data_IF_405541862248
#
_entry.id   IF_405541862248
#
_cell.length_a   1.000
_cell.length_b   1.000
_cell.length_c   1.000
_cell.angle_alpha   90.00
_cell.angle_beta   90.00
_cell.angle_gamma   90.00
#
_symmetry.space_group_name_H-M   'P 1'
#
loop_
_entity.id
_entity.type
_entity.pdbx_description
1 polymer ?
#
# COMPACT_ATOMS: atom_id res chain seq x y z
N UNK A 1 25.56 28.03 -19.77
CA UNK A 1 25.06 29.11 -19.13
C UNK A 1 25.83 29.05 -17.57
N UNK A 2 25.92 30.52 -17.48
CA UNK A 2 26.81 30.45 -16.14
C UNK A 2 25.80 30.12 -14.98
N UNK A 3 26.49 29.82 -14.10
CA UNK A 3 25.67 28.96 -12.75
C UNK A 3 25.76 30.42 -11.80
N UNK A 4 24.27 30.95 -11.67
CA UNK A 4 24.06 32.13 -11.55
C UNK A 4 24.65 32.02 -9.39
N UNK A 5 24.90 32.72 -9.30
CA UNK A 5 25.29 32.05 -7.54
C UNK A 5 23.79 32.32 -7.15
N UNK A 6 23.04 31.78 -7.08
CA UNK A 6 22.45 31.78 -5.70
C UNK A 6 22.47 31.41 -4.91
N UNK A 7 22.24 31.84 -3.50
CA UNK A 7 22.60 31.62 -2.02
C UNK A 7 22.02 29.77 -2.04
N UNK A 8 22.67 28.74 -1.46
CA UNK A 8 22.25 27.53 -1.30
C UNK A 8 21.33 27.47 0.32
N UNK A 9 20.15 27.41 0.16
CA UNK A 9 19.16 28.27 0.96
C UNK A 9 19.75 27.38 2.42
N UNK A 10 20.48 26.12 1.96
CA UNK A 10 20.16 24.87 2.73
C UNK A 10 21.99 25.43 3.91
N UNK A 11 22.92 25.86 3.09
CA UNK A 11 23.85 26.15 3.51
C UNK A 11 24.20 27.70 4.64
N UNK A 12 24.84 27.31 5.56
CA UNK A 12 25.09 28.67 6.76
C UNK A 12 25.91 29.64 6.14
N UNK A 13 26.18 30.53 6.53
CA UNK A 13 27.71 31.31 6.06
C UNK A 13 28.66 30.74 6.26
N UNK A 14 28.72 29.93 6.86
CA UNK A 14 30.17 28.67 7.54
C UNK A 14 30.49 27.39 5.90
N UNK A 15 28.92 27.25 5.43
CA UNK A 15 29.08 25.62 4.74
C UNK A 15 28.55 24.50 5.10
N UNK A 16 27.80 24.92 6.61
CA UNK A 16 27.09 24.34 7.14
C UNK A 16 25.65 24.25 6.90
N UNK A 17 25.31 22.62 6.97
CA UNK A 17 24.00 22.34 6.67
C UNK A 17 23.18 22.99 7.65
N UNK A 18 21.96 23.66 7.49
CA UNK A 18 20.93 24.11 8.41
C UNK A 18 19.71 23.98 7.70
N UNK A 19 18.38 23.80 8.67
CA UNK A 19 17.23 23.61 7.80
C UNK A 19 16.61 25.51 7.95
N UNK A 20 16.04 25.70 6.88
CA UNK A 20 16.01 26.74 6.41
C UNK A 20 14.92 27.27 7.41
N UNK A 21 14.34 28.41 7.87
CA UNK A 21 13.61 28.91 8.85
C UNK A 21 12.01 29.60 7.93
N UNK A 22 11.07 28.81 8.05
CA UNK A 22 9.79 28.88 7.12
C UNK A 22 8.49 29.76 8.13
N UNK A 23 9.22 30.15 9.82
CA UNK A 23 8.20 30.91 10.11
C UNK A 23 7.16 31.81 9.65
N UNK A 24 8.14 33.27 8.87
CA UNK A 24 7.64 34.41 8.59
C UNK A 24 6.68 33.90 7.11
N UNK A 25 6.96 32.71 6.39
CA UNK A 25 6.05 32.49 5.64
C UNK A 25 4.23 32.32 5.44
N UNK A 26 4.18 33.26 4.51
CA UNK A 26 2.73 32.69 4.48
C UNK A 26 1.90 31.20 4.34
N UNK A 27 0.89 30.96 5.14
CA UNK A 27 0.55 29.58 4.47
C UNK A 27 -0.38 29.79 3.22
N UNK A 28 -0.33 28.94 2.42
CA UNK A 28 -0.82 28.43 1.19
C UNK A 28 -0.97 27.24 0.75
N UNK A 29 -2.47 26.62 0.06
CA UNK A 29 -2.33 25.56 -0.32
C UNK A 29 -1.02 25.10 -1.27
N UNK A 30 -0.80 24.25 -1.14
CA UNK A 30 0.48 23.32 -2.21
C UNK A 30 0.05 22.11 -2.79
N UNK A 31 0.35 21.32 -3.84
CA UNK A 31 0.45 20.47 -4.30
C UNK A 31 1.68 19.88 -5.06
N UNK A 32 2.06 18.24 -4.63
CA UNK A 32 3.28 18.42 -5.73
C UNK A 32 2.60 16.91 -6.71
N UNK A 33 3.27 16.64 -7.81
CA UNK A 33 3.02 15.15 -8.74
C UNK A 33 4.48 15.01 -8.58
N UNK A 34 4.84 13.47 -8.44
CA UNK A 34 6.27 12.99 -9.28
C UNK A 34 5.77 11.39 -9.43
N UNK A 35 6.39 10.93 -10.61
CA UNK A 35 6.24 9.83 -11.48
C UNK A 35 7.76 9.20 -11.36
N UNK A 36 7.63 8.39 -11.19
CA UNK A 36 8.84 7.02 -12.03
C UNK A 36 7.75 5.54 -12.22
N UNK A 37 9.04 4.93 -12.70
CA UNK A 37 8.51 3.00 -12.51
C UNK A 37 9.58 2.01 -12.06
N UNK A 38 9.03 0.92 -12.15
CA UNK A 38 10.15 -0.09 -12.41
C UNK A 38 9.89 -1.39 -13.84
N UNK A 39 10.98 -1.26 -14.21
CA UNK A 39 10.97 -2.14 -15.45
C UNK A 39 11.38 -3.75 -14.57
N UNK A 40 10.78 -4.56 -15.33
CA UNK A 40 10.69 -6.08 -14.79
C UNK A 40 11.06 -7.07 -16.22
N UNK A 41 11.13 -8.12 -15.84
CA UNK A 41 10.96 -9.05 -17.15
C UNK A 41 9.61 -9.12 -17.19
N UNK A 42 9.30 -9.36 -18.81
CA UNK A 42 7.45 -9.78 -19.16
C UNK A 42 7.10 -10.65 -18.13
N UNK A 43 7.72 -11.60 -17.91
CA UNK A 43 6.96 -12.85 -17.25
C UNK A 43 6.56 -12.40 -15.60
N UNK A 44 7.13 -11.47 -15.08
CA UNK A 44 7.10 -11.01 -13.95
C UNK A 44 5.99 -10.15 -13.68
N UNK A 45 5.97 -8.96 -14.87
CA UNK A 45 4.87 -8.22 -14.85
C UNK A 45 3.32 -9.44 -14.95
N UNK A 46 3.55 -10.15 -16.21
CA UNK A 46 2.37 -11.21 -16.22
C UNK A 46 1.55 -11.51 -14.80
N UNK A 47 2.40 -12.66 -14.09
CA UNK A 47 2.60 -13.14 -12.79
C UNK A 47 2.19 -11.49 -11.94
N UNK A 48 2.62 -10.38 -12.00
CA UNK A 48 1.93 -9.26 -11.00
C UNK A 48 0.20 -8.99 -11.92
N UNK A 49 0.32 -8.83 -12.66
CA UNK A 49 -1.37 -8.63 -13.49
C UNK A 49 -2.32 -9.63 -12.88
N UNK A 50 -1.67 -10.88 -12.94
CA UNK A 50 -2.34 -11.97 -12.70
C UNK A 50 -2.72 -12.03 -11.23
N UNK A 51 -2.03 -11.29 -10.36
CA UNK A 51 -1.80 -12.03 -8.80
C UNK A 51 -1.52 -13.33 -8.50
N UNK A 52 -0.31 -13.66 -9.51
CA UNK A 52 0.04 -15.27 -8.86
C UNK A 52 1.67 -14.60 -8.49
N UNK A 53 2.28 -13.67 -7.52
CA UNK A 53 3.23 -13.62 -7.27
C UNK A 53 3.05 -14.53 -5.67
N UNK A 54 4.40 -14.72 -5.16
CA UNK A 54 4.05 -15.71 -3.61
C UNK A 54 3.73 -14.59 -2.38
N UNK A 55 3.87 -13.21 -2.81
CA UNK A 55 3.73 -12.27 -1.31
C UNK A 55 2.72 -11.73 -1.35
N UNK A 56 1.24 -12.13 -2.20
CA UNK A 56 0.01 -11.20 -2.43
C UNK A 56 -0.56 -10.01 -3.39
N UNK A 57 -0.74 -9.36 -2.65
CA UNK A 57 -1.18 -8.35 -3.66
C UNK A 57 -0.47 -7.05 -3.53
N UNK A 58 0.71 -7.30 -4.71
CA UNK A 58 2.00 -6.57 -4.80
C UNK A 58 1.81 -4.79 -4.86
N UNK A 59 0.63 -4.56 -5.48
CA UNK A 59 0.18 -2.97 -5.64
C UNK A 59 -0.34 -2.20 -4.71
N UNK A 60 -1.64 -2.97 -4.13
CA UNK A 60 -1.96 -2.64 -2.38
C UNK A 60 -0.40 -2.55 -1.34
N UNK A 61 -0.05 -3.17 -1.59
CA UNK A 61 1.13 -3.16 -1.01
C UNK A 61 2.15 -2.42 -1.22
N UNK A 62 2.58 -1.54 -2.16
CA UNK A 62 3.25 -0.95 -2.70
C UNK A 62 2.40 0.41 -2.38
N UNK A 63 1.37 0.88 -3.00
CA UNK A 63 0.03 2.07 -2.12
C UNK A 63 0.63 2.46 -0.79
N UNK A 64 0.11 1.14 0.11
CA UNK A 64 0.30 1.13 1.36
C UNK A 64 2.03 2.13 2.01
N UNK A 65 2.99 0.81 1.78
CA UNK A 65 4.21 1.48 1.68
C UNK A 65 4.66 3.25 1.01
N UNK A 66 4.06 3.32 0.37
CA UNK A 66 4.14 5.23 -0.65
C UNK A 66 3.55 5.96 0.23
N UNK A 67 2.34 5.78 0.58
CA UNK A 67 1.33 6.75 1.33
C UNK A 67 2.26 7.20 2.81
N UNK A 68 2.61 5.29 3.55
CA UNK A 68 3.32 5.61 4.55
C UNK A 68 4.88 6.92 4.66
N UNK A 69 5.72 6.51 3.30
CA UNK A 69 6.66 6.96 3.10
C UNK A 69 6.55 8.51 2.76
N UNK A 70 5.33 9.44 2.53
CA UNK A 70 5.03 10.82 2.25
C UNK A 70 4.97 10.77 3.74
N UNK A 71 4.19 10.44 4.37
CA UNK A 71 4.04 10.67 6.43
C UNK A 71 5.48 11.08 6.62
N UNK A 72 6.39 10.50 6.37
CA UNK A 72 7.77 10.18 7.53
C UNK A 72 8.83 10.85 6.07
N UNK A 73 8.48 11.39 5.30
CA UNK A 73 9.67 12.09 4.43
C UNK A 73 10.71 13.26 5.54
N UNK A 74 9.96 13.55 6.15
CA UNK A 74 11.44 14.29 6.83
C UNK A 74 12.05 13.49 8.41
N UNK A 75 11.73 12.22 8.37
CA UNK A 75 12.29 11.43 8.99
C UNK A 75 13.78 11.37 8.37
N UNK A 76 13.24 10.87 6.87
CA UNK A 76 14.55 9.89 5.85
C UNK A 76 14.91 10.87 5.29
N UNK A 77 14.82 12.67 4.85
CA UNK A 77 15.46 13.80 4.22
C UNK A 77 15.80 14.64 5.29
N UNK A 78 17.01 14.71 5.64
CA UNK A 78 17.97 14.96 6.73
C UNK A 78 16.99 16.76 7.35
N UNK A 79 16.87 17.16 6.13
CA UNK A 79 16.62 19.09 6.23
C UNK A 79 15.45 19.32 6.03
N UNK A 80 14.38 18.29 5.89
CA UNK A 80 12.71 18.74 5.17
C UNK A 80 12.33 19.00 6.62
N UNK A 81 11.34 20.13 6.61
CA UNK A 81 10.32 20.18 7.72
C UNK A 81 9.24 19.30 8.53
N UNK A 82 9.24 19.06 9.10
CA UNK A 82 7.27 17.82 9.21
C UNK A 82 6.36 18.77 8.75
N UNK A 83 5.84 18.18 8.36
CA UNK A 83 4.36 18.28 7.27
C UNK A 83 2.95 18.00 7.50
N UNK A 84 2.86 18.25 8.10
CA UNK A 84 0.90 17.62 8.09
C UNK A 84 0.19 17.86 6.50
N UNK A 85 0.17 16.53 6.25
CA UNK A 85 -0.18 16.30 5.00
C UNK A 85 -1.77 16.14 5.24
N UNK A 86 -2.39 16.73 3.76
CA UNK A 86 -3.75 17.14 3.79
C UNK A 86 -4.22 15.72 2.95
N UNK A 87 -3.35 15.41 1.95
CA UNK A 87 -3.83 14.42 0.88
C UNK A 87 -2.52 14.10 0.80
N UNK A 88 -2.46 12.16 0.33
CA UNK A 88 -1.76 11.62 -0.51
C UNK A 88 -2.70 10.43 -1.63
N UNK A 89 -2.15 10.30 -2.27
CA UNK A 89 -2.39 9.25 -3.40
C UNK A 89 -1.39 8.95 -4.31
N UNK A 90 -1.05 7.42 -4.52
CA UNK A 90 -0.27 6.88 -5.15
C UNK A 90 -0.99 6.19 -5.86
N UNK A 91 -0.67 6.54 -7.25
CA UNK A 91 -1.70 5.37 -8.30
C UNK A 91 -0.32 4.34 -9.41
N UNK A 92 -0.71 3.30 -10.10
CA UNK A 92 -0.59 3.24 -10.96
C UNK A 92 -0.74 2.55 -12.45
N UNK A 93 -0.20 2.55 -13.09
CA UNK A 93 -0.04 2.23 -14.69
C UNK A 93 0.61 0.94 -15.12
N UNK A 94 -0.44 -0.22 -15.42
CA UNK A 94 0.94 -1.29 -15.57
C UNK A 94 0.78 -1.59 -17.10
N UNK A 95 2.26 -1.54 -17.80
CA UNK A 95 2.83 -1.01 -19.01
C UNK A 95 3.34 -2.44 -19.35
N UNK A 96 2.46 -3.37 -19.82
CA UNK A 96 3.29 -4.79 -20.57
C UNK A 96 3.91 -4.57 -21.59
N UNK A 97 3.58 -3.48 -22.42
CA UNK A 97 4.87 -3.50 -24.05
C UNK A 97 5.86 -2.72 -23.49
N UNK A 98 5.63 -2.08 -22.45
CA UNK A 98 7.09 -1.68 -21.94
C UNK A 98 8.01 -2.34 -20.99
N UNK A 99 7.39 -3.55 -20.60
CA UNK A 99 7.26 -4.22 -19.21
C UNK A 99 7.57 -3.76 -18.02
N UNK A 100 7.17 -2.45 -17.99
CA UNK A 100 7.07 -1.75 -16.38
C UNK A 100 5.65 -1.36 -16.01
N UNK A 101 6.00 -1.03 -14.80
CA UNK A 101 4.91 -0.45 -13.60
C UNK A 101 5.49 1.20 -13.55
N UNK A 102 4.34 1.93 -14.03
CA UNK A 102 4.47 3.47 -13.59
C UNK A 102 4.07 3.57 -12.55
N UNK A 103 4.76 4.45 -11.76
CA UNK A 103 3.84 4.76 -10.22
C UNK A 103 3.98 6.78 -10.35
N UNK A 104 2.95 7.13 -10.09
CA UNK A 104 2.52 8.19 -10.16
C UNK A 104 2.53 8.85 -7.96
N UNK A 105 2.86 9.56 -8.00
CA UNK A 105 2.14 10.36 -6.25
C UNK A 105 1.91 11.41 -6.17
N UNK A 106 0.92 11.80 -5.73
CA UNK A 106 0.33 13.50 -5.32
C UNK A 106 0.48 13.49 -3.73
N UNK A 107 0.95 14.41 -3.48
CA UNK A 107 1.12 14.96 -2.16
C UNK A 107 0.23 16.89 -2.05
N UNK A 108 -0.73 16.74 -0.97
CA UNK A 108 -1.01 18.23 -0.67
C UNK A 108 -1.21 18.41 0.68
N UNK A 109 -1.28 19.34 0.78
CA UNK A 109 -1.13 20.52 2.28
C UNK A 109 -1.63 21.75 2.20
N UNK A 110 -1.92 22.70 3.33
CA UNK A 110 -1.87 24.08 3.43
C UNK A 110 -1.08 24.31 4.35
N UNK A 111 0.45 24.79 3.96
CA UNK A 111 1.80 25.28 5.11
C UNK A 111 2.12 26.39 4.05
N UNK A 112 3.86 25.99 4.74
CA UNK A 112 4.95 27.29 4.76
C UNK A 112 5.76 27.27 4.15
N UNK A 113 6.23 25.97 3.35
CA UNK A 113 7.01 24.69 2.46
C UNK A 113 6.22 24.27 1.66
N UNK A 114 6.70 23.73 0.41
CA UNK A 114 6.05 23.16 -0.51
C UNK A 114 6.30 21.49 -0.19
N UNK A 115 5.91 20.45 -1.27
CA UNK A 115 5.37 19.03 -0.97
C UNK A 115 5.78 18.10 -1.91
N UNK A 116 7.23 18.68 -2.55
CA UNK A 116 8.07 18.11 -3.58
C UNK A 116 8.91 16.93 -3.25
N UNK A 117 9.47 16.79 -1.72
CA UNK A 117 9.70 15.59 -1.40
C UNK A 117 9.03 14.47 -0.61
N UNK A 118 7.60 14.59 -0.34
CA UNK A 118 6.83 13.63 -0.05
C UNK A 118 6.19 13.10 -1.21
N UNK A 119 5.95 13.76 -2.36
CA UNK A 119 5.54 13.01 -3.48
C UNK A 119 7.03 12.49 -3.99
N UNK A 120 8.23 12.79 -4.29
CA UNK A 120 9.33 11.80 -4.69
C UNK A 120 9.53 10.65 -3.71
N UNK A 121 9.70 11.28 -2.38
CA UNK A 121 9.85 9.59 -1.47
C UNK A 121 8.96 8.88 -1.76
N UNK A 122 7.17 9.13 -1.50
CA UNK A 122 6.38 8.17 -1.93
C UNK A 122 6.99 7.06 -3.32
N UNK A 123 6.72 7.99 -4.06
CA UNK A 123 7.08 7.37 -5.52
C UNK A 123 8.27 6.43 -5.41
N UNK A 124 9.37 6.66 -4.74
CA UNK A 124 10.72 5.99 -3.99
C UNK A 124 9.91 4.79 -3.43
N UNK A 125 9.75 5.13 -2.65
CA UNK A 125 9.31 3.74 -2.09
C UNK A 125 8.26 2.69 -1.91
N UNK A 126 7.90 3.09 -2.93
CA UNK A 126 6.38 2.70 -3.35
C UNK A 126 7.42 1.87 -4.98
N UNK A 127 8.31 2.09 -5.23
CA UNK A 127 9.41 1.27 -6.23
C UNK A 127 10.25 0.07 -5.39
N UNK A 128 10.75 0.68 -5.00
CA UNK A 128 10.92 -0.62 -3.67
C UNK A 128 10.33 -1.24 -3.08
N UNK A 129 8.98 -1.02 -2.63
CA UNK A 129 8.14 -1.75 -2.52
C UNK A 129 8.05 -2.77 -3.67
N UNK A 130 7.58 -2.57 -4.85
CA UNK A 130 7.78 -3.82 -5.56
C UNK A 130 8.79 -4.53 -6.17
N UNK A 131 9.37 -3.53 -5.94
CA UNK A 131 10.99 -4.52 -6.16
C UNK A 131 11.59 -5.62 -4.94
N UNK A 132 10.92 -5.32 -3.80
CA UNK A 132 10.71 -6.16 -2.64
C UNK A 132 9.78 -7.50 -2.77
N UNK A 133 8.63 -7.52 -3.44
CA UNK A 133 7.40 -7.78 -3.58
C UNK A 133 7.46 -8.98 -4.87
N UNK A 134 8.68 -8.61 -5.78
CA UNK A 134 8.55 -9.61 -6.93
C UNK A 134 10.24 -9.79 -7.12
N UNK A 135 11.19 -9.64 -6.03
CA UNK A 135 12.46 -10.10 -6.34
C UNK A 135 12.84 -11.65 -5.82
N UNK A 136 11.72 -11.94 -5.76
CA UNK A 136 11.95 -13.96 -5.53
C UNK A 136 11.80 -14.59 -7.21
N UNK A 137 11.17 -13.96 -8.22
CA UNK A 137 10.77 -14.17 -9.07
C UNK A 137 11.62 -13.50 -10.03
N UNK A 138 12.43 -12.13 -10.11
CA UNK A 138 12.99 -11.49 -10.55
C UNK A 138 13.90 -10.55 -10.17
N UNK A 139 14.92 -10.91 -10.01
CA UNK A 139 16.42 -9.73 -9.64
C UNK A 139 16.80 -8.28 -9.93
N UNK A 140 16.82 -8.68 -11.40
CA UNK A 140 17.16 -7.44 -12.89
C UNK A 140 16.38 -6.72 -12.80
N UNK A 141 14.73 -6.69 -11.92
CA UNK A 141 14.26 -5.34 -12.12
C UNK A 141 15.10 -4.09 -11.76
N UNK A 142 14.66 -2.78 -12.73
CA UNK A 142 15.01 -1.82 -12.59
C UNK A 142 14.34 -0.72 -12.35
N UNK A 143 14.29 0.12 -10.80
CA UNK A 143 13.65 1.28 -10.51
C UNK A 143 14.51 3.07 -11.45
N UNK A 144 13.71 3.36 -11.75
CA UNK A 144 13.97 4.42 -12.51
C UNK A 144 13.14 5.45 -12.98
N UNK A 145 13.71 6.90 -13.48
CA UNK A 145 12.35 7.66 -14.12
C UNK A 145 12.06 8.42 -12.92
N UNK A 146 12.63 8.22 -11.70
CA UNK A 146 11.98 9.07 -10.17
C UNK A 146 11.99 10.50 -10.81
N UNK A 147 11.07 11.59 -11.16
CA UNK A 147 11.33 13.07 -11.23
C UNK A 147 10.00 13.90 -10.71
N UNK A 148 9.94 14.83 -10.50
CA UNK A 148 8.79 15.66 -10.00
C UNK A 148 8.31 16.27 -11.25
N UNK A 149 7.13 16.14 -11.41
CA UNK A 149 5.68 16.42 -12.24
C UNK A 149 5.38 17.64 -12.80
N UNK A 150 5.10 17.89 -11.29
CA UNK A 150 4.16 19.11 -10.93
C UNK A 150 4.32 19.99 -9.50
N UNK A 151 4.49 21.19 -9.41
CA UNK A 151 4.35 21.97 -8.03
C UNK A 151 3.46 23.17 -8.34
N UNK A 152 2.67 22.91 -7.58
CA UNK A 152 1.78 24.35 -6.82
C UNK A 152 1.85 25.09 -5.74
N UNK A 153 1.58 26.55 -5.91
CA UNK A 153 2.19 27.33 -4.91
C UNK A 153 3.27 27.75 -4.20
N UNK A 154 3.40 28.66 -3.11
CA UNK A 154 4.26 29.04 -2.73
C UNK A 154 5.64 30.34 -3.76
N UNK A 155 6.24 31.30 -3.05
CA UNK A 155 7.09 31.76 -3.87
C UNK A 155 7.72 31.25 -4.97
N UNK A 156 8.34 30.79 -5.23
CA UNK A 156 8.84 30.31 -6.72
C UNK A 156 7.45 30.14 -7.93
N UNK A 157 6.54 30.09 -7.49
CA UNK A 157 5.59 29.70 -8.46
C UNK A 157 5.22 28.10 -8.82
N UNK A 158 4.64 28.40 -9.72
CA UNK A 158 3.95 26.35 -10.43
C UNK A 158 4.82 26.50 -11.50
N UNK A 159 5.57 24.68 -10.72
CA UNK A 159 6.39 24.16 -12.00
C UNK A 159 5.57 22.89 -12.76
N UNK A 160 5.84 22.98 -13.83
CA UNK A 160 5.21 22.22 -14.53
C UNK A 160 6.62 21.21 -15.25
N UNK A 161 6.91 20.09 -15.44
CA UNK A 161 7.98 19.54 -16.27
C UNK A 161 7.61 19.79 -17.96
N UNK A 162 8.51 19.79 -19.17
CA UNK A 162 8.13 20.25 -19.97
C UNK A 162 7.74 18.95 -20.93
N UNK A 163 6.91 18.54 -21.42
CA UNK A 163 6.32 17.13 -21.96
C UNK A 163 7.33 16.30 -22.99
N UNK A 164 7.99 15.18 -22.40
CA UNK A 164 8.83 14.30 -22.96
C UNK A 164 8.26 13.02 -22.17
N UNK A 165 7.73 13.60 -20.86
CA UNK A 165 7.60 11.68 -20.55
C UNK A 165 6.15 11.95 -19.87
N UNK A 166 4.88 12.98 -19.90
CA UNK A 166 3.65 13.53 -19.49
C UNK A 166 2.54 12.67 -20.69
N UNK A 167 3.45 12.23 -22.07
CA UNK A 167 2.65 12.03 -22.91
C UNK A 167 2.73 10.07 -23.10
N UNK A 168 3.58 9.53 -22.05
CA UNK A 168 3.54 8.17 -22.08
C UNK A 168 3.29 7.84 -20.47
N UNK A 169 3.18 8.77 -19.56
CA UNK A 169 2.19 8.45 -18.25
C UNK A 169 0.51 8.94 -18.75
N UNK A 170 -0.21 8.02 -18.97
CA UNK A 170 -1.55 8.23 -19.46
C UNK A 170 -1.82 9.48 -18.58
N UNK A 171 -2.57 10.35 -19.05
CA UNK A 171 -3.22 11.67 -18.76
C UNK A 171 -4.03 11.13 -17.54
N UNK A 172 -4.54 11.71 -16.03
CA UNK A 172 -4.96 11.68 -14.88
C UNK A 172 -6.63 11.61 -16.03
N UNK A 173 -6.88 10.12 -16.24
CA UNK A 173 -8.02 10.03 -16.82
C UNK A 173 -9.26 10.42 -16.09
N UNK A 174 -9.48 11.43 -16.39
CA UNK A 174 -11.10 12.27 -16.20
C UNK A 174 -11.88 11.41 -15.17
N UNK A 175 -12.12 11.84 -14.02
CA UNK A 175 -13.46 11.37 -13.03
C UNK A 175 -14.38 11.21 -14.05
N UNK A 176 -14.53 10.17 -14.62
CA UNK A 176 -15.81 9.50 -15.79
C UNK A 176 -15.89 8.09 -14.74
N UNK A 177 -16.30 7.73 -13.82
CA UNK A 177 -17.53 6.70 -13.60
C UNK A 177 -16.10 5.33 -13.59
N UNK A 178 -15.05 5.21 -12.44
CA UNK A 178 -14.89 4.08 -11.99
C UNK A 178 -16.17 3.31 -11.69
N UNK A 179 -16.71 2.03 -12.04
CA UNK A 179 -17.74 1.57 -10.84
C UNK A 179 -17.72 1.77 -9.51
N UNK A 180 -18.49 2.63 -9.01
CA UNK A 180 -18.51 2.49 -7.64
C UNK A 180 -18.23 0.97 -6.98
N UNK A 181 -17.16 0.99 -5.94
CA UNK A 181 -17.05 -0.07 -5.02
C UNK A 181 -18.55 -1.15 -5.37
N UNK A 182 -18.54 -2.47 -5.53
CA UNK A 182 -19.23 -3.24 -5.37
C UNK A 182 -20.14 -3.11 -4.20
N UNK A 183 -21.08 -2.29 -4.00
CA UNK A 183 -21.89 -1.84 -3.01
C UNK A 183 -23.18 -2.97 -3.33
N UNK A 184 -22.63 -4.11 -2.23
CA UNK A 184 -23.77 -5.48 -2.32
C UNK A 184 -24.54 -5.21 -1.12
N UNK A 185 -26.03 -3.87 -1.79
CA UNK A 185 -26.50 -3.30 -0.98
C UNK A 185 -27.27 -2.51 -1.45
N UNK A 186 -28.82 -1.74 -1.64
CA UNK A 186 -29.45 -0.63 -2.00
C UNK A 186 -29.66 0.18 -0.51
N UNK A 187 -28.61 1.01 0.05
CA UNK A 187 -28.62 1.36 1.13
C UNK A 187 -28.81 2.73 0.75
N UNK A 188 -30.17 3.20 1.70
CA UNK A 188 -30.09 4.52 2.06
C UNK A 188 -29.66 5.40 2.94
N UNK A 189 -29.67 6.92 2.45
CA UNK A 189 -28.40 7.74 3.17
C UNK A 189 -28.62 7.82 4.73
N UNK A 190 -27.87 7.55 5.46
CA UNK A 190 -27.78 7.23 7.16
C UNK A 190 -27.67 6.30 7.35
N UNK A 191 -27.80 4.77 6.94
CA UNK A 191 -27.66 3.60 6.95
C UNK A 191 -26.28 2.71 5.84
N UNK A 192 -25.63 2.38 7.03
CA UNK A 192 -24.40 1.65 6.55
C UNK A 192 -24.98 -0.08 6.63
N UNK A 193 -25.25 -0.35 5.55
CA UNK A 193 -25.30 -1.73 5.27
C UNK A 193 -24.12 -2.45 4.90
N UNK A 194 -23.52 -3.33 5.85
CA UNK A 194 -22.56 -3.97 6.03
C UNK A 194 -23.08 -5.43 4.91
N UNK A 195 -22.70 -5.84 4.03
CA UNK A 195 -23.48 -6.88 3.31
C UNK A 195 -23.16 -8.50 4.10
N UNK A 196 -23.86 -9.05 3.70
CA UNK A 196 -23.76 -10.39 4.89
C UNK A 196 -22.26 -10.44 5.35
N UNK A 197 -22.01 -10.81 6.09
CA UNK A 197 -20.75 -10.71 7.24
C UNK A 197 -20.02 -12.35 6.93
N UNK A 198 -21.23 -13.43 6.70
CA UNK A 198 -20.77 -15.01 6.45
C UNK A 198 -22.00 -14.84 5.48
N UNK A 199 -21.94 -16.34 4.56
CA UNK A 199 -22.65 -16.95 3.89
C UNK A 199 -23.86 -17.85 4.83
N UNK A 200 -23.85 -17.79 6.01
CA UNK A 200 -24.34 -18.57 6.92
C UNK A 200 -25.60 -17.34 7.65
N UNK A 201 -26.43 -17.94 7.78
CA UNK A 201 -27.63 -16.95 9.09
C UNK A 201 -27.21 -17.05 10.40
N UNK A 202 -26.62 -17.70 10.54
CA UNK A 202 -26.32 -18.14 12.36
C UNK A 202 -24.92 -17.14 12.46
N UNK A 203 -24.95 -17.14 13.71
CA UNK A 203 -23.51 -16.82 14.63
C UNK A 203 -22.24 -17.41 14.13
N UNK A 204 -21.26 -16.92 13.31
CA UNK A 204 -20.22 -17.80 12.40
C UNK A 204 -19.05 -16.56 12.91
N UNK A 205 -18.00 -17.31 12.68
CA UNK A 205 -16.41 -17.34 12.67
C UNK A 205 -16.16 -17.07 11.23
N UNK A 206 -15.33 -15.86 10.93
CA UNK A 206 -15.19 -15.85 9.40
C UNK A 206 -13.60 -16.04 9.51
N UNK A 207 -12.93 -17.48 8.67
CA UNK A 207 -11.54 -17.91 8.77
C UNK A 207 -11.34 -17.36 7.47
N UNK A 208 -9.92 -17.02 7.57
CA UNK A 208 -9.13 -16.44 6.33
C UNK A 208 -8.12 -17.35 6.39
N UNK A 209 -7.87 -17.89 4.91
CA UNK A 209 -6.32 -19.05 5.06
C UNK A 209 -5.54 -18.05 3.80
N UNK A 210 -4.63 -17.55 4.38
CA UNK A 210 -3.79 -16.77 3.34
C UNK A 210 -2.11 -17.23 3.11
N UNK A 211 -1.46 -16.62 1.59
CA UNK A 211 -0.12 -16.65 1.34
C UNK A 211 -0.19 -18.22 0.92
N UNK A 212 0.94 -18.86 0.77
CA UNK A 212 0.69 -20.63 0.79
C UNK A 212 -0.07 -21.05 1.61
N UNK A 213 -0.67 -20.77 2.32
CA UNK A 213 -1.36 -21.97 3.18
C UNK A 213 -3.20 -21.98 2.22
N UNK A 214 -3.06 -20.08 1.51
CA UNK A 214 -4.68 -20.74 1.03
C UNK A 214 -4.42 -21.63 -0.31
N UNK A 215 -3.49 -21.76 -1.04
CA UNK A 215 -2.85 -22.29 -1.94
C UNK A 215 -2.78 -23.72 -1.90
N UNK A 216 -2.19 -23.87 -0.76
CA UNK A 216 -2.05 -25.31 -0.39
C UNK A 216 -3.34 -25.97 0.24
N UNK A 217 -4.42 -25.10 0.62
CA UNK A 217 -5.71 -25.74 1.42
C UNK A 217 -6.73 -25.78 -0.16
N UNK A 218 -6.55 -24.97 -1.15
CA UNK A 218 -7.19 -24.92 -2.11
C UNK A 218 -8.35 -23.64 -1.42
N UNK A 219 -8.28 -22.86 -0.92
CA UNK A 219 -9.27 -22.16 -0.30
C UNK A 219 -9.21 -20.76 0.65
N UNK A 220 -9.83 -19.93 -0.12
CA UNK A 220 -9.82 -18.57 0.74
C UNK A 220 -9.84 -18.07 2.06
N UNK A 221 -11.27 -18.06 1.95
CA UNK A 221 -12.60 -17.82 3.40
C UNK A 221 -12.89 -18.89 3.68
N UNK A 222 -13.71 -18.85 4.58
CA UNK A 222 -14.63 -20.41 5.09
C UNK A 222 -15.60 -19.59 6.59
N UNK A 223 -16.55 -19.92 6.36
CA UNK A 223 -17.35 -19.52 7.97
C UNK A 223 -17.62 -20.57 8.50
N UNK A 224 -17.48 -20.49 9.75
CA UNK A 224 -17.58 -21.81 10.61
C UNK A 224 -19.11 -21.21 11.86
N UNK A 225 -19.97 -22.07 11.51
CA UNK A 225 -20.73 -21.69 12.70
C UNK A 225 -20.11 -21.67 14.40
N UNK A 226 -20.11 -21.06 14.80
CA UNK A 226 -19.38 -20.83 16.74
C UNK A 226 -20.32 -22.32 17.37
N UNK A 227 -21.50 -22.44 17.02
CA UNK A 227 -22.22 -23.57 18.00
C UNK A 227 -21.31 -25.02 17.25
N UNK A 228 -20.56 -24.96 16.11
CA UNK A 228 -19.73 -26.26 15.96
C UNK A 228 -18.22 -26.58 16.40
N UNK A 229 -17.87 -24.97 17.04
CA UNK A 229 -16.67 -25.22 18.29
C UNK A 229 -16.75 -26.18 19.08
N UNK A 230 -15.81 -27.35 19.21
CA UNK A 230 -16.29 -27.95 20.65
C UNK A 230 -15.40 -27.10 22.19
N UNK A 231 -15.06 -25.99 21.60
CA UNK A 231 -14.19 -25.09 22.72
C UNK A 231 -14.07 -23.26 22.39
N UNK A 232 -14.54 -22.75 22.46
CA UNK A 232 -14.75 -21.00 22.01
C UNK A 232 -13.46 -20.75 21.74
N UNK A 233 -12.46 -21.07 21.71
CA UNK A 233 -11.06 -20.46 21.02
C UNK A 233 -10.45 -21.26 19.92
N UNK A 234 -9.29 -20.42 19.80
CA UNK A 234 -8.54 -21.12 18.57
C UNK A 234 -8.10 -22.98 18.27
N UNK A 235 -8.53 -23.32 19.00
CA UNK A 235 -7.88 -24.82 19.41
C UNK A 235 -9.13 -25.52 18.95
N UNK A 236 -10.20 -24.98 19.47
CA UNK A 236 -11.88 -25.45 19.01
C UNK A 236 -12.32 -25.13 17.51
N UNK A 237 -11.77 -23.97 17.28
CA UNK A 237 -12.07 -23.80 15.97
C UNK A 237 -11.09 -24.62 14.77
N UNK A 238 -9.62 -25.20 15.08
CA UNK A 238 -8.98 -25.96 14.34
C UNK A 238 -9.63 -27.41 14.24
N UNK A 239 -10.01 -27.63 15.02
CA UNK A 239 -10.50 -29.10 15.16
C UNK A 239 -12.10 -28.76 14.75
N UNK A 240 -12.45 -28.21 14.78
CA UNK A 240 -14.01 -28.32 13.80
C UNK A 240 -13.68 -27.73 12.30
N UNK A 241 -12.82 -27.22 12.15
CA UNK A 241 -12.53 -26.90 10.77
C UNK A 241 -11.55 -28.37 9.88
N UNK A 242 -10.94 -29.29 11.31
CA UNK A 242 -10.44 -30.64 10.63
C UNK A 242 -11.53 -31.14 10.39
N UNK A 243 -12.45 -31.35 11.33
CA UNK A 243 -14.15 -31.98 11.02
C UNK A 243 -14.79 -31.52 9.92
N UNK A 244 -14.59 -30.67 9.52
CA UNK A 244 -15.24 -30.23 8.37
C UNK A 244 -14.77 -30.70 6.92
N UNK A 245 -13.68 -30.43 6.74
CA UNK A 245 -12.49 -30.82 5.77
C UNK A 245 -11.16 -31.56 5.92
N UNK A 246 -11.31 -32.58 5.39
CA UNK A 246 -9.70 -33.22 5.80
C UNK A 246 -8.61 -32.36 5.13
N UNK A 247 -8.71 -31.26 4.72
CA UNK A 247 -7.60 -30.23 3.66
C UNK A 247 -7.08 -29.57 5.04
N UNK A 248 -7.75 -29.68 6.24
CA UNK A 248 -7.07 -28.26 7.37
C UNK A 248 -6.68 -29.39 8.37
N UNK A 249 -6.33 -30.33 8.02
CA UNK A 249 -5.44 -31.47 9.47
C UNK A 249 -3.97 -30.89 9.37
N UNK A 250 -3.49 -30.06 8.39
CA UNK A 250 -1.89 -29.79 9.05
C UNK A 250 -1.91 -28.43 9.26
N UNK A 251 -3.51 -27.57 9.84
CA UNK A 251 -3.85 -26.60 11.01
C UNK A 251 -2.17 -26.68 11.94
N UNK A 252 -2.48 -27.58 12.72
CA UNK A 252 -1.53 -28.18 13.53
C UNK A 252 0.11 -28.24 13.47
N UNK A 253 0.18 -28.47 12.18
CA UNK A 253 1.62 -28.58 11.84
C UNK A 253 2.77 -27.20 12.20
N UNK A 254 4.07 -27.44 12.89
CA UNK A 254 4.74 -26.34 13.57
C UNK A 254 4.95 -24.53 12.89
N UNK A 255 4.20 -24.80 11.32
CA UNK A 255 4.65 -23.27 10.64
C UNK A 255 3.08 -22.82 10.08
N UNK A 256 2.28 -22.70 10.89
CA UNK A 256 0.89 -22.27 10.47
C UNK A 256 0.73 -21.01 12.07
N UNK A 257 0.87 -19.92 11.56
CA UNK A 257 0.41 -18.96 12.32
C UNK A 257 -0.91 -18.65 12.43
N UNK A 258 -1.40 -17.64 13.65
CA UNK A 258 -2.81 -17.70 13.67
C UNK A 258 -2.94 -16.24 14.52
N UNK A 259 -3.54 -15.37 13.71
CA UNK A 259 -4.32 -14.22 14.34
C UNK A 259 -5.75 -13.91 14.44
N UNK A 260 -6.56 -13.31 15.23
CA UNK A 260 -7.32 -12.85 15.18
C UNK A 260 -7.84 -11.69 16.04
N UNK A 261 -8.42 -11.15 14.87
CA UNK A 261 -8.59 -9.23 14.45
C UNK A 261 -7.56 -8.75 13.87
N UNK A 262 -6.77 -8.94 12.81
CA UNK A 262 -5.28 -8.77 13.40
C UNK A 262 -4.60 -8.49 13.74
N UNK A 263 -4.57 -9.26 15.63
CA UNK A 263 -3.74 -9.56 16.02
C UNK A 263 -3.06 -10.81 16.29
N UNK A 264 -2.30 -11.12 16.89
CA UNK A 264 -1.21 -12.49 16.72
C UNK A 264 -1.72 -13.12 18.16
N UNK A 265 -2.41 -14.25 17.70
CA UNK A 265 -3.35 -15.41 18.82
C UNK A 265 -2.74 -16.61 19.24
N UNK A 266 -2.47 -16.54 19.73
CA UNK A 266 -2.34 -18.42 20.43
C UNK A 266 -3.80 -19.21 20.50
N UNK A 267 -3.35 -20.86 20.28
CA UNK A 267 -4.49 -21.93 20.11
C UNK A 267 -5.33 -21.69 21.39
N UNK A 268 -5.22 -21.24 22.68
CA UNK A 268 -5.70 -20.75 23.52
C UNK A 268 -6.84 -19.16 23.55
N UNK A 269 -6.14 -18.63 22.81
CA UNK A 269 -7.48 -17.31 22.70
C UNK A 269 -8.47 -17.43 22.17
N UNK A 270 -9.62 -16.50 22.73
CA UNK A 270 -10.78 -17.23 23.35
C UNK A 270 -11.24 -16.56 21.95
N UNK A 271 -12.64 -16.77 21.46
CA UNK A 271 -13.18 -16.74 20.34
C UNK A 271 -14.75 -16.38 20.57
N UNK A 272 -15.46 -15.20 19.55
CA UNK A 272 -16.62 -14.56 19.75
C UNK A 272 -16.91 -14.91 18.24
N UNK A 273 -18.16 -14.96 17.96
CA UNK A 273 -19.44 -14.98 16.68
C UNK A 273 -19.13 -13.34 15.95
N UNK A 274 -18.03 -12.74 16.48
CA UNK A 274 -17.99 -11.55 16.10
C UNK A 274 -16.25 -11.18 15.75
N UNK A 275 -15.99 -12.30 15.39
CA UNK A 275 -14.51 -12.17 15.05
C UNK A 275 -13.94 -12.94 13.67
N UNK A 276 -12.91 -12.51 13.48
CA UNK A 276 -12.45 -13.01 11.87
C UNK A 276 -10.43 -13.63 12.42
N UNK A 277 -10.55 -15.08 11.82
CA UNK A 277 -9.88 -15.56 12.48
C UNK A 277 -8.72 -15.93 11.04
N UNK A 278 -7.15 -15.52 11.08
CA UNK A 278 -6.16 -15.83 9.81
C UNK A 278 -5.73 -16.44 10.13
N UNK A 279 -5.22 -17.56 9.14
CA UNK A 279 -4.04 -18.90 9.95
C UNK A 279 -3.02 -18.61 8.48
N UNK A 280 -1.89 -18.46 8.44
CA UNK A 280 -0.64 -18.03 7.70
C UNK A 280 0.30 -18.75 7.75
N UNK A 281 1.46 -18.87 7.11
CA UNK A 281 3.05 -19.40 7.13
C UNK A 281 3.26 -18.26 7.75
N UNK A 282 4.81 -18.77 8.57
CA UNK A 282 5.33 -17.77 9.28
C UNK A 282 5.82 -17.29 8.05
N UNK A 283 6.35 -15.50 8.04
CA UNK A 283 6.91 -15.31 7.22
C UNK A 283 8.43 -15.08 6.99
N UNK A 284 8.63 -16.51 6.04
CA UNK A 284 9.73 -16.33 5.93
C UNK A 284 10.93 -15.20 4.96
N UNK A 285 11.05 -14.34 5.34
CA UNK A 285 12.42 -13.53 5.17
C UNK A 285 13.52 -13.65 6.05
N UNK A 286 14.91 -14.24 5.60
CA UNK A 286 15.69 -13.54 6.32
C UNK A 286 16.18 -12.86 7.30
#
# INVERSE_FOLDING_TARGET
MPLTNQPLTHLNARGEAHMVDVADKPESRREAAASGLIRMQPATLALLAEGGLPKGDVLATARIAGIQAAKRTHELIPLCHALALSKVAIDFNVDEAQSCVHVIATCRLNGRTGVEMEALTAVSVACLTLYDMCKAVDKEMEIGGIHLDTKTGGKSGDYRRDEAWASRAVAPSIIESAPSPIVTGEGVTGEVSVGPRCDIAAPCLRVKCLAELRERLGVGDVSVPIERLPSSDVAGLKTALKALDARFEGLDQGRVLCAVNQVMASDATPLTDNDEVAFFPPVTGG
#
